data_IF_889532995684
#
_entry.id   IF_889532995684
#
_cell.length_a   1.000
_cell.length_b   1.000
_cell.length_c   1.000
_cell.angle_alpha   90.00
_cell.angle_beta   90.00
_cell.angle_gamma   90.00
#
_symmetry.space_group_name_H-M   'P 1'
#
loop_
_entity.id
_entity.type
_entity.pdbx_description
1 polymer ?
#
# COMPACT_ATOMS: atom_id res chain seq x y z
N UNK A 1 11.51 -14.25 27.06
CA UNK A 1 12.32 -13.76 26.44
C UNK A 1 13.37 -13.19 27.30
N UNK A 2 14.92 -12.76 25.74
CA UNK A 2 15.75 -12.59 26.46
C UNK A 2 16.25 -10.73 26.67
N UNK A 3 16.87 -10.46 28.04
CA UNK A 3 16.49 -9.62 28.80
C UNK A 3 17.18 -8.30 27.41
N UNK A 4 17.87 -8.38 26.53
CA UNK A 4 18.35 -7.57 25.33
C UNK A 4 16.70 -6.79 24.61
N UNK A 5 15.87 -8.02 24.56
CA UNK A 5 14.54 -7.85 23.50
C UNK A 5 13.24 -6.96 24.41
N UNK A 6 13.29 -7.40 25.63
CA UNK A 6 12.79 -6.79 26.63
C UNK A 6 13.09 -4.80 26.74
N UNK A 7 14.65 -4.67 26.77
CA UNK A 7 14.63 -3.17 26.95
C UNK A 7 14.12 -2.67 25.63
N UNK A 8 15.05 -3.36 24.16
CA UNK A 8 14.40 -3.02 23.63
C UNK A 8 12.59 -2.18 22.97
N UNK A 9 12.01 -3.21 23.59
CA UNK A 9 10.37 -3.00 23.38
C UNK A 9 10.36 -1.44 24.12
N UNK A 10 10.83 -1.23 25.55
CA UNK A 10 10.94 -0.86 26.86
C UNK A 10 10.85 0.76 26.11
N UNK A 11 12.18 1.07 25.34
CA UNK A 11 13.07 1.89 24.52
C UNK A 11 11.82 2.38 23.68
N UNK A 12 11.34 1.38 22.45
CA UNK A 12 10.98 1.81 21.79
C UNK A 12 9.36 2.30 21.55
N UNK A 13 8.92 2.16 22.59
CA UNK A 13 7.38 2.44 23.31
C UNK A 13 7.75 4.15 24.33
N UNK A 14 8.77 4.17 25.03
CA UNK A 14 8.72 5.54 25.02
C UNK A 14 9.33 6.51 24.71
N UNK A 15 10.12 5.97 23.12
CA UNK A 15 10.13 6.99 21.99
C UNK A 15 8.77 7.61 21.30
N UNK A 16 7.79 6.05 21.31
CA UNK A 16 6.65 6.39 20.67
C UNK A 16 5.67 7.28 21.47
N UNK A 17 6.02 7.37 22.79
CA UNK A 17 5.17 8.44 23.57
C UNK A 17 5.83 9.57 23.39
N UNK A 18 6.99 9.90 23.12
CA UNK A 18 7.83 11.01 22.95
C UNK A 18 6.97 12.10 21.59
N UNK A 19 7.45 13.19 22.15
CA UNK A 19 7.36 14.15 20.86
C UNK A 19 8.15 13.42 19.42
N UNK A 20 9.01 12.83 19.26
CA UNK A 20 9.35 11.98 17.90
C UNK A 20 8.67 11.24 17.33
N UNK A 21 7.55 10.68 18.49
CA UNK A 21 6.36 9.95 18.03
C UNK A 21 5.41 10.05 17.60
N UNK A 22 4.66 11.13 18.20
CA UNK A 22 4.23 12.09 17.52
C UNK A 22 4.30 12.49 15.90
N UNK A 23 5.32 13.13 15.79
CA UNK A 23 5.90 13.62 14.60
C UNK A 23 5.38 12.27 13.25
N UNK A 24 6.11 11.21 13.71
CA UNK A 24 6.16 9.98 13.06
C UNK A 24 4.55 9.40 12.76
N UNK A 25 3.66 9.33 13.27
CA UNK A 25 2.32 8.97 13.72
C UNK A 25 1.78 9.72 12.22
N UNK A 26 2.08 11.62 12.60
CA UNK A 26 1.75 12.70 11.77
C UNK A 26 2.11 12.26 10.33
N UNK A 27 3.21 11.89 9.95
CA UNK A 27 4.01 11.73 8.59
C UNK A 27 3.23 10.37 8.17
N UNK A 28 3.06 9.27 8.78
CA UNK A 28 2.59 8.32 8.53
C UNK A 28 1.22 8.16 7.74
N UNK A 29 0.15 8.70 8.69
CA UNK A 29 -0.82 9.25 8.54
C UNK A 29 -1.14 10.16 6.83
N UNK A 30 -0.14 10.94 7.10
CA UNK A 30 -0.24 11.86 5.60
C UNK A 30 0.23 10.78 4.60
N UNK A 31 1.52 10.55 4.60
CA UNK A 31 1.88 9.29 3.30
C UNK A 31 0.56 8.33 2.98
N UNK A 32 -0.17 7.89 4.08
CA UNK A 32 -0.76 7.34 3.85
C UNK A 32 -2.36 7.41 2.85
N UNK A 33 -2.49 8.70 3.45
CA UNK A 33 -3.83 9.06 2.78
C UNK A 33 -3.07 9.86 1.27
N UNK A 34 -2.09 9.85 1.07
CA UNK A 34 -1.43 10.51 -0.19
C UNK A 34 -1.37 9.61 -0.99
N UNK A 35 -1.07 8.12 -0.91
CA UNK A 35 -0.96 7.14 -1.54
C UNK A 35 -2.16 6.06 -1.76
N UNK A 36 -3.01 6.08 -0.71
CA UNK A 36 -4.38 5.45 -1.04
C UNK A 36 -5.17 6.46 -2.11
N UNK A 37 -4.85 7.78 -1.59
CA UNK A 37 -5.73 8.72 -2.94
C UNK A 37 -5.48 8.78 -4.11
N UNK A 38 -4.24 8.68 -4.93
CA UNK A 38 -3.30 8.47 -5.89
C UNK A 38 -3.96 6.60 -6.38
N UNK A 39 -3.87 5.84 -5.78
CA UNK A 39 -4.06 4.66 -6.05
C UNK A 39 -5.45 4.43 -6.47
N UNK A 40 -6.81 5.02 -6.01
CA UNK A 40 -7.54 5.44 -6.15
C UNK A 40 -8.12 6.12 -7.36
N UNK A 41 -7.00 7.18 -7.66
CA UNK A 41 -7.36 7.95 -8.66
C UNK A 41 -6.56 7.22 -9.93
N UNK A 42 -5.84 6.70 -9.68
CA UNK A 42 -5.45 5.45 -10.63
C UNK A 42 -6.25 4.56 -10.96
N UNK A 43 -7.72 4.21 -10.61
CA UNK A 43 -8.49 3.20 -10.89
C UNK A 43 -8.34 1.91 -10.20
N UNK A 44 -7.66 1.92 -9.29
CA UNK A 44 -7.26 0.27 -8.38
C UNK A 44 -8.49 0.47 -7.19
N UNK A 45 -9.08 -0.52 -7.04
CA UNK A 45 -10.04 -0.48 -5.86
C UNK A 45 -9.18 -1.20 -4.73
N UNK A 46 -9.18 -0.05 -3.58
CA UNK A 46 -8.29 0.20 -2.22
C UNK A 46 -9.19 0.00 -1.73
N UNK A 47 -8.86 -1.10 -0.72
CA UNK A 47 -10.13 -1.68 0.63
C UNK A 47 -9.86 -0.91 1.65
N UNK A 48 -10.63 -1.31 3.01
CA UNK A 48 -10.72 -0.93 4.11
C UNK A 48 -10.62 0.75 4.31
N UNK A 49 -9.95 0.90 5.54
CA UNK A 49 -10.35 2.52 6.37
C UNK A 49 -9.42 2.99 5.51
N UNK A 50 -9.47 4.33 5.14
CA UNK A 50 -8.52 5.63 4.40
C UNK A 50 -7.54 6.09 5.31
N UNK A 51 -7.83 5.54 6.51
CA UNK A 51 -6.69 6.70 7.83
C UNK A 51 -5.50 4.84 8.06
N UNK A 52 -5.94 4.11 7.94
CA UNK A 52 -5.08 2.70 8.06
C UNK A 52 -3.84 2.36 7.34
N UNK A 53 -2.67 2.68 7.67
CA UNK A 53 -1.54 2.88 6.82
C UNK A 53 -1.11 1.41 6.48
N UNK A 54 -2.33 -0.07 6.28
CA UNK A 54 -2.44 -0.59 5.29
C UNK A 54 -3.13 -0.41 4.19
N UNK A 55 -2.85 -0.05 3.14
CA UNK A 55 -3.34 0.17 1.92
C UNK A 55 -3.54 -1.91 0.69
N UNK A 56 -5.05 -2.13 1.24
CA UNK A 56 -5.24 -3.00 0.54
C UNK A 56 -5.39 -2.74 -1.24
N UNK A 57 -4.86 -3.39 -2.00
CA UNK A 57 -4.76 -3.50 -3.59
C UNK A 57 -6.22 -5.06 -3.76
N UNK A 58 -7.31 -4.38 -4.49
CA UNK A 58 -7.70 -6.07 -4.80
C UNK A 58 -7.32 -6.25 -6.24
N UNK A 59 -6.85 -7.92 -6.26
CA UNK A 59 -6.52 -8.41 -7.82
C UNK A 59 -7.45 -9.58 -8.01
N UNK A 60 -8.02 -9.96 -7.12
CA UNK A 60 -8.84 -11.02 -7.54
C UNK A 60 -8.08 -12.39 -7.97
N UNK A 61 -7.87 -12.88 -9.12
CA UNK A 61 -7.39 -13.72 -9.71
C UNK A 61 -6.06 -13.99 -9.08
N UNK A 62 -5.78 -15.36 -8.85
CA UNK A 62 -4.22 -15.29 -7.99
C UNK A 62 -2.81 -15.21 -9.03
N UNK A 63 -3.29 -16.05 -10.29
CA UNK A 63 -2.46 -15.91 -11.26
C UNK A 63 -2.10 -14.17 -11.73
N UNK A 64 -3.23 -13.33 -11.60
CA UNK A 64 -2.85 -11.39 -11.95
C UNK A 64 -2.04 -11.65 -10.51
N UNK A 65 -2.18 -12.08 -8.98
CA UNK A 65 -1.24 -11.70 -7.65
C UNK A 65 0.26 -12.38 -8.08
N UNK A 66 0.49 -13.20 -8.67
CA UNK A 66 1.68 -13.57 -8.95
C UNK A 66 2.52 -12.69 -9.85
N UNK A 67 1.80 -12.81 -11.11
CA UNK A 67 2.33 -12.22 -12.33
C UNK A 67 2.61 -10.53 -11.35
N UNK A 68 2.02 -10.06 -11.16
CA UNK A 68 2.19 -8.63 -10.60
C UNK A 68 2.61 -8.18 -9.28
N UNK A 69 3.08 -9.66 -8.28
CA UNK A 69 4.30 -9.83 -7.54
C UNK A 69 5.74 -9.65 -8.06
N UNK A 70 6.18 -10.54 -9.15
CA UNK A 70 6.86 -10.79 -10.04
C UNK A 70 7.58 -9.35 -10.53
N UNK A 71 6.27 -9.27 -11.30
CA UNK A 71 6.84 -7.80 -11.96
C UNK A 71 7.41 -6.36 -11.16
N UNK A 72 6.33 -6.20 -9.78
CA UNK A 72 6.99 -5.26 -8.66
C UNK A 72 8.21 -5.90 -8.27
N UNK A 73 8.90 -6.95 -8.86
CA UNK A 73 10.05 -7.65 -8.12
C UNK A 73 11.41 -7.34 -8.96
N UNK A 74 10.99 -7.22 -10.11
CA UNK A 74 11.38 -7.05 -11.43
C UNK A 74 12.34 -5.30 -11.48
N UNK A 75 11.07 -4.25 -10.84
CA UNK A 75 11.29 -2.94 -10.88
C UNK A 75 12.05 -2.65 -9.49
N UNK A 76 12.64 -3.89 -8.82
CA UNK A 76 12.82 -3.29 -7.33
C UNK A 76 11.71 -2.97 -5.97
N UNK A 77 10.73 -3.48 -6.19
CA UNK A 77 9.93 -2.78 -5.23
C UNK A 77 8.95 -4.05 -4.80
N UNK A 78 9.44 -5.05 -3.55
CA UNK A 78 9.26 -5.33 -3.11
C UNK A 78 7.70 -5.44 -2.60
N UNK A 79 6.63 -6.15 -2.93
CA UNK A 79 5.33 -5.91 -2.53
C UNK A 79 4.85 -7.38 -1.74
N UNK A 80 3.55 -7.38 -0.42
CA UNK A 80 3.25 -8.26 0.05
C UNK A 80 1.75 -8.75 -0.84
N UNK A 81 2.15 -9.87 -1.04
CA UNK A 81 0.52 -10.34 -1.98
C UNK A 81 -0.15 -11.33 -0.57
N UNK A 82 -1.02 -11.44 -0.75
CA UNK A 82 -2.18 -12.36 0.32
C UNK A 82 -3.07 -12.66 -0.43
N UNK A 83 -2.91 -13.97 -0.23
CA UNK A 83 -4.33 -15.13 -0.96
C UNK A 83 -4.80 -15.73 -0.11
N UNK A 84 -5.40 -16.85 -0.75
CA UNK A 84 -6.00 -18.27 0.02
C UNK A 84 -4.98 -19.05 0.83
N UNK A 85 -4.82 -19.20 2.38
CA UNK A 85 -6.09 -19.44 3.13
C UNK A 85 -6.41 -18.21 4.02
N UNK A 86 -5.22 -17.20 4.18
CA UNK A 86 -5.62 -16.08 4.28
C UNK A 86 -6.71 -14.84 4.37
N UNK A 87 -7.21 -15.08 3.27
CA UNK A 87 -8.34 -14.24 2.40
C UNK A 87 -9.37 -15.20 1.51
N UNK A 88 -10.41 -14.78 1.36
CA UNK A 88 -11.63 -15.49 0.58
C UNK A 88 -10.67 -15.87 -0.91
N UNK A 89 -10.89 -17.18 -1.78
CA UNK A 89 -10.24 -17.05 -2.97
C UNK A 89 -10.25 -16.37 -3.86
N UNK A 90 -11.72 -15.18 -4.26
CA UNK A 90 -12.02 -14.43 -4.83
C UNK A 90 -11.30 -13.01 -4.67
N UNK A 91 -10.83 -12.84 -3.19
CA UNK A 91 -10.61 -11.75 -2.61
C UNK A 91 -8.78 -11.41 -2.63
N UNK A 92 -8.27 -12.38 -3.13
CA UNK A 92 -6.54 -12.35 -3.53
C UNK A 92 -6.52 -10.51 -3.95
N UNK A 93 -5.00 -10.18 -2.65
CA UNK A 93 -5.11 -8.75 -2.78
C UNK A 93 -3.59 -8.31 -2.18
N UNK A 94 -3.10 -7.13 -2.71
CA UNK A 94 -1.47 -6.74 -2.70
C UNK A 94 -1.76 -5.79 -1.51
N UNK A 95 -0.74 -5.92 -0.20
CA UNK A 95 -1.36 -5.25 0.62
C UNK A 95 0.10 -4.39 1.12
N UNK A 96 -0.04 -3.02 0.38
CA UNK A 96 1.18 -1.89 0.82
C UNK A 96 0.69 -1.24 2.13
N UNK A 97 2.25 -2.06 2.77
CA UNK A 97 2.20 -0.83 4.33
C UNK A 97 3.35 -0.02 4.15
N UNK A 98 2.26 1.31 4.72
CA UNK A 98 3.23 2.49 4.47
C UNK A 98 3.94 2.52 6.01
N UNK A 99 5.39 3.43 6.13
CA UNK A 99 5.69 3.92 6.88
C UNK A 99 6.10 5.26 6.33
N UNK A 100 5.80 5.91 8.51
CA UNK A 100 6.19 6.87 8.23
C UNK A 100 7.86 7.73 7.40
N UNK A 101 8.69 6.57 7.53
CA UNK A 101 9.90 6.23 7.20
C UNK A 101 10.21 6.80 5.42
N UNK A 102 9.11 6.56 4.72
CA UNK A 102 8.33 6.44 3.61
C UNK A 102 8.82 8.14 3.19
N UNK A 103 9.69 8.58 1.90
CA UNK A 103 9.71 9.57 1.17
C UNK A 103 8.69 9.90 0.35
N UNK A 104 8.20 11.07 -0.40
CA UNK A 104 7.26 11.26 -1.14
C UNK A 104 7.48 10.71 -2.65
N UNK A 105 9.20 11.02 -2.66
CA UNK A 105 9.70 10.29 -4.09
C UNK A 105 9.80 9.07 -4.45
N UNK A 106 10.12 8.08 -3.06
CA UNK A 106 9.99 6.88 -2.57
C UNK A 106 8.53 6.17 -2.92
N UNK A 107 7.38 6.99 -2.53
CA UNK A 107 6.07 6.75 -3.04
C UNK A 107 5.48 6.56 -4.34
N UNK A 108 5.93 7.92 -4.61
CA UNK A 108 5.57 8.63 -6.60
C UNK A 108 6.25 7.11 -7.50
N UNK A 109 7.39 7.05 -7.00
CA UNK A 109 8.17 5.90 -7.81
C UNK A 109 7.40 4.58 -7.48
N UNK A 110 6.79 4.15 -6.48
CA UNK A 110 6.49 3.23 -6.23
C UNK A 110 4.56 2.81 -7.01
N UNK A 111 4.36 3.96 -6.87
CA UNK A 111 3.06 4.40 -7.85
C UNK A 111 3.18 4.29 -8.86
N UNK A 112 4.11 5.21 -9.60
CA UNK A 112 4.31 5.19 -11.36
C UNK A 112 4.60 3.85 -11.56
N UNK A 113 5.39 2.89 -10.76
CA UNK A 113 5.96 1.55 -11.11
C UNK A 113 3.95 0.43 -10.79
N UNK A 114 3.52 1.18 -9.88
CA UNK A 114 1.80 0.18 -10.37
C UNK A 114 1.03 0.69 -11.20
N UNK A 115 1.33 1.64 -11.43
CA UNK A 115 0.44 2.17 -12.87
C UNK A 115 0.34 1.54 -14.05
N UNK A 116 1.75 1.30 -14.14
CA UNK A 116 2.44 0.70 -15.35
C UNK A 116 2.25 -0.85 -15.51
N UNK A 117 2.47 -1.72 -14.40
CA UNK A 117 2.26 -3.15 -14.05
C UNK A 117 0.58 -3.17 -14.26
N UNK A 118 -0.18 -1.85 -13.86
CA UNK A 118 -1.87 -2.03 -13.75
C UNK A 118 -2.17 -1.86 -14.96
N UNK A 119 -1.62 -1.67 -15.71
CA UNK A 119 -1.87 -1.14 -17.36
C UNK A 119 -1.50 -2.38 -18.17
N UNK A 120 -0.21 -2.99 -17.82
CA UNK A 120 0.49 -4.43 -18.74
C UNK A 120 -0.62 -5.83 -18.16
N UNK A 121 -0.81 -5.65 -16.63
CA UNK A 121 -1.62 -6.32 -15.71
C UNK A 121 -3.54 -5.84 -15.91
N UNK A 122 -4.26 -5.72 -16.79
CA UNK A 122 -4.97 -4.95 -16.77
C UNK A 122 -5.87 -5.30 -15.36
N UNK A 123 -5.87 -4.51 -14.43
CA UNK A 123 -6.24 -4.35 -12.92
C UNK A 123 -6.99 -3.32 -12.12
N UNK A 124 -7.03 -2.12 -13.23
CA UNK A 124 -7.95 -1.32 -12.84
C UNK A 124 -9.47 -0.93 -13.19
N UNK A 125 -10.02 -1.48 -11.63
CA UNK A 125 -11.49 -2.47 -11.89
C UNK A 125 -12.10 -1.00 -11.77
N UNK A 126 -11.87 -0.26 -11.21
CA UNK A 126 -12.86 0.73 -10.52
C UNK A 126 -13.70 1.44 -11.87
N UNK A 127 -14.85 1.75 -12.41
CA UNK A 127 -15.39 2.35 -13.00
C UNK A 127 -15.54 4.19 -12.46
N UNK A 128 -14.94 4.32 -11.23
CA UNK A 128 -15.01 5.90 -10.87
C UNK A 128 -14.03 6.85 -11.51
N UNK A 129 -13.17 5.93 -11.94
CA UNK A 129 -12.13 6.59 -13.22
C UNK A 129 -12.15 7.32 -14.18
N UNK A 130 -13.12 6.80 -15.34
CA UNK A 130 -13.78 6.85 -16.31
C UNK A 130 -14.95 8.28 -15.71
N UNK A 131 -15.81 8.37 -14.91
CA UNK A 131 -16.47 9.80 -14.71
C UNK A 131 -16.22 10.53 -14.43
N UNK A 132 -14.49 10.89 -14.29
CA UNK A 132 -13.99 12.37 -13.42
C UNK A 132 -13.58 12.63 -15.22
N UNK A 133 -12.57 11.70 -16.30
CA UNK A 133 -12.25 12.13 -17.69
C UNK A 133 -13.13 12.63 -18.88
N UNK A 134 -14.26 12.20 -18.10
CA UNK A 134 -15.25 12.67 -19.41
C UNK A 134 -15.99 14.16 -18.76
N UNK A 135 -16.01 14.21 -17.33
CA UNK A 135 -15.99 16.12 -17.04
C UNK A 135 -15.54 16.66 -16.87
N UNK A 136 -14.25 16.35 -17.86
CA UNK A 136 -13.31 17.65 -18.31
C UNK A 136 -12.95 17.80 -19.61
N UNK A 137 -14.19 17.37 -20.24
CA UNK A 137 -14.17 17.45 -21.99
C UNK A 137 -15.78 18.49 -21.93
#
# INVERSE_FOLDING_TARGET
MAAPVVEQIISSLRILQGPEGKKRIYQLADNTRYFRSRLVDMGFIVYGNKNSPVAPVLLYLPARVTRFNREMLRRGIAVVTVGFPATKLLEARVRFCISAAHTRQMLDTALMAIDEVGTEIPLRYSTRHKSRRFREL
#
